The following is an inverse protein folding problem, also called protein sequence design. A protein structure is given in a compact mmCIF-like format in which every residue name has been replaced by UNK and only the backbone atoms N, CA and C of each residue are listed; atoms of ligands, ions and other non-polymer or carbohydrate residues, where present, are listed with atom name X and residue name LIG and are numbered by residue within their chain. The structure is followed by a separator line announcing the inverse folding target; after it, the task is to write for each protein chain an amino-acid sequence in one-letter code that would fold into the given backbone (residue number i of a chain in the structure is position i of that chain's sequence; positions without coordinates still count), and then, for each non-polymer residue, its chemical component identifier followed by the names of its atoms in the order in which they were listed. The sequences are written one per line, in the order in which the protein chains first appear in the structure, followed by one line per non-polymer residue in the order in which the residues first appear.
data_IF_195580168527
#
_entry.id   IF_195580168527
#
_cell.length_a   1.000
_cell.length_b   1.000
_cell.length_c   1.000
_cell.angle_alpha   90.00
_cell.angle_beta   90.00
_cell.angle_gamma   90.00
#
_symmetry.space_group_name_H-M   'P 1'
#
loop_
_entity.id
_entity.type
_entity.pdbx_description
1 polymer ?
#
# COMPACT_ATOMS: atom_id res chain seq x y z
N UNK A 1 5.26 -26.96 8.13
CA UNK A 1 5.41 -25.74 8.25
C UNK A 1 4.79 -24.29 8.08
N UNK A 2 3.78 -25.02 8.58
CA UNK A 2 2.23 -24.00 7.94
C UNK A 2 1.24 -23.66 9.17
N UNK A 3 1.49 -23.70 10.89
CA UNK A 3 0.80 -23.47 11.40
C UNK A 3 0.82 -21.74 11.56
N UNK A 4 1.30 -20.98 10.71
CA UNK A 4 1.59 -19.42 10.84
C UNK A 4 1.72 -18.44 10.24
N UNK A 5 0.63 -18.38 8.99
CA UNK A 5 0.18 -17.32 8.41
C UNK A 5 -0.77 -16.55 8.96
N UNK A 6 -1.86 -16.62 9.18
CA UNK A 6 -2.28 -16.03 10.39
C UNK A 6 -2.21 -15.97 12.35
N UNK A 7 -0.52 -16.76 12.67
CA UNK A 7 -0.07 -16.11 13.50
C UNK A 7 0.87 -14.97 13.01
N UNK A 8 1.23 -14.99 11.70
CA UNK A 8 2.29 -13.74 11.24
C UNK A 8 1.15 -13.02 10.65
N UNK A 9 0.18 -12.97 10.34
CA UNK A 9 -0.76 -11.79 10.01
C UNK A 9 -1.32 -10.92 11.17
N UNK A 10 -1.63 -12.21 12.49
CA UNK A 10 -1.89 -11.77 13.35
C UNK A 10 -0.69 -11.40 14.19
N UNK A 11 0.19 -11.53 13.93
CA UNK A 11 1.66 -11.21 14.71
C UNK A 11 1.54 -9.13 14.13
N UNK A 12 1.85 -9.31 13.01
CA UNK A 12 2.11 -8.18 12.06
C UNK A 12 0.69 -7.14 12.47
N UNK A 13 -0.26 -7.62 12.85
CA UNK A 13 -1.81 -6.64 13.63
C UNK A 13 -1.84 -6.56 14.98
N UNK A 14 -0.83 -7.30 15.98
CA UNK A 14 -0.88 -7.32 17.37
C UNK A 14 0.08 -6.94 17.96
N UNK A 15 0.00 -6.23 19.30
CA UNK A 15 0.87 -5.94 19.91
C UNK A 15 1.68 -7.13 20.79
N UNK A 16 2.95 -7.29 20.28
CA UNK A 16 4.13 -6.41 20.28
C UNK A 16 4.56 -5.55 18.67
N UNK A 17 4.34 -6.44 18.18
CA UNK A 17 5.16 -6.10 17.16
C UNK A 17 3.79 -5.04 16.44
N UNK A 18 2.78 -4.59 15.97
CA UNK A 18 2.34 -3.78 15.71
C UNK A 18 2.72 -2.29 16.56
N UNK A 19 3.05 -2.36 17.63
CA UNK A 19 2.78 -1.35 18.40
C UNK A 19 4.42 -0.45 18.30
N UNK A 20 5.36 -1.60 18.35
CA UNK A 20 6.55 -1.18 18.14
C UNK A 20 7.11 -0.70 16.76
N UNK A 21 6.37 -1.56 15.50
CA UNK A 21 6.54 -1.18 14.37
C UNK A 21 6.35 -0.37 13.30
N UNK A 22 4.58 -0.25 13.85
CA UNK A 22 3.64 0.78 13.29
C UNK A 22 3.55 1.99 14.10
N UNK A 23 3.81 3.10 13.79
CA UNK A 23 3.58 4.33 13.81
C UNK A 23 2.51 5.12 13.33
N UNK A 24 1.82 5.21 13.50
CA UNK A 24 0.90 6.63 12.79
C UNK A 24 1.52 8.13 12.75
N UNK A 25 1.56 8.57 12.23
CA UNK A 25 2.32 9.99 11.76
C UNK A 25 1.26 10.96 13.07
N UNK A 26 1.92 11.63 13.66
CA UNK A 26 1.86 12.79 14.67
C UNK A 26 1.34 14.02 14.25
N UNK A 27 0.55 14.90 14.73
CA UNK A 27 0.43 16.14 14.52
C UNK A 27 1.85 16.85 14.68
N UNK A 28 2.07 17.68 13.71
CA UNK A 28 3.58 18.77 13.78
C UNK A 28 4.78 17.79 12.88
N UNK A 29 4.50 16.49 12.72
CA UNK A 29 5.66 15.76 12.31
C UNK A 29 6.56 16.76 11.15
N UNK A 30 7.55 16.59 11.44
CA UNK A 30 8.24 16.97 10.23
C UNK A 30 8.10 16.61 8.87
N UNK A 31 7.96 17.11 7.90
CA UNK A 31 8.32 16.63 6.21
C UNK A 31 9.08 15.49 6.39
N UNK A 32 9.34 14.37 6.05
CA UNK A 32 9.91 12.98 5.43
C UNK A 32 11.30 13.59 4.92
N UNK A 33 12.75 13.61 5.48
CA UNK A 33 13.91 13.91 4.60
C UNK A 33 13.87 13.04 3.27
N UNK A 34 13.23 11.98 2.86
CA UNK A 34 13.45 11.76 1.95
C UNK A 34 12.93 12.68 0.57
N UNK A 35 11.57 13.29 1.33
CA UNK A 35 10.73 14.39 0.08
C UNK A 35 11.87 15.79 0.32
N UNK A 36 12.04 16.11 1.53
CA UNK A 36 12.85 17.72 1.50
C UNK A 36 14.06 17.57 0.89
N UNK A 37 14.77 16.38 0.79
CA UNK A 37 16.35 16.41 0.45
C UNK A 37 16.46 16.53 -1.12
N UNK A 38 15.32 16.51 -1.59
CA UNK A 38 14.99 15.64 -3.25
C UNK A 38 14.60 16.95 -3.85
N UNK A 39 14.85 17.41 -4.96
CA UNK A 39 14.50 18.59 -5.54
C UNK A 39 13.02 18.76 -6.62
N UNK A 40 13.77 17.11 -6.11
CA UNK A 40 12.08 16.88 -7.96
C UNK A 40 10.94 16.20 -6.78
N UNK A 41 11.03 16.12 -5.69
CA UNK A 41 9.37 15.93 -4.66
C UNK A 41 9.33 17.27 -3.35
N UNK A 42 10.47 17.83 -3.35
CA UNK A 42 9.94 19.60 -2.97
C UNK A 42 10.19 20.63 -3.68
N UNK A 43 9.25 21.98 -3.82
CA UNK A 43 8.08 21.52 -2.54
C UNK A 43 6.78 20.80 -2.47
N UNK A 44 6.50 20.20 -4.12
CA UNK A 44 5.49 19.35 -4.71
C UNK A 44 4.86 18.57 -3.47
N UNK A 45 5.59 17.44 -3.13
CA UNK A 45 5.19 16.71 -1.90
C UNK A 45 5.52 16.89 -0.40
N UNK A 46 5.38 18.24 0.09
CA UNK A 46 6.01 18.69 1.19
C UNK A 46 5.37 18.27 2.32
N UNK A 47 4.05 17.96 1.91
CA UNK A 47 3.11 17.47 2.97
C UNK A 47 2.89 16.06 3.10
N UNK A 48 3.49 15.29 2.09
CA UNK A 48 3.37 13.74 2.19
C UNK A 48 3.96 13.03 3.04
N UNK A 49 3.28 12.25 3.66
CA UNK A 49 4.08 11.46 4.53
C UNK A 49 3.98 10.30 4.65
N UNK A 50 4.02 9.18 3.14
CA UNK A 50 4.27 8.37 2.70
C UNK A 50 3.70 7.93 1.65
N UNK A 51 3.41 6.64 1.58
CA UNK A 51 2.74 5.57 0.26
C UNK A 51 1.40 5.11 0.30
N UNK A 52 0.31 4.55 -0.15
CA UNK A 52 -0.88 3.87 -0.02
C UNK A 52 -0.92 2.88 -1.08
N UNK A 53 -1.32 1.55 -0.67
CA UNK A 53 -1.48 1.12 -1.93
C UNK A 53 -2.09 -0.79 -1.42
N UNK A 54 -2.82 -0.25 -2.16
CA UNK A 54 -3.15 -2.36 -2.26
C UNK A 54 -2.51 -3.17 -2.60
N UNK A 55 -2.15 -4.38 -2.22
CA UNK A 55 -1.77 -5.48 -2.42
C UNK A 55 -2.26 -6.74 -2.22
N UNK A 56 -2.53 -7.64 -3.27
CA UNK A 56 -3.12 -9.23 -2.85
C UNK A 56 -2.17 -9.94 -2.06
N UNK A 57 -2.48 -10.66 -1.23
CA UNK A 57 -1.90 -11.98 -0.34
C UNK A 57 -2.41 -13.38 -0.71
N UNK A 58 -1.45 -13.88 -1.02
CA UNK A 58 -2.09 -15.01 -1.01
C UNK A 58 -3.12 -15.55 0.44
N UNK A 59 -3.95 -16.25 -0.05
CA UNK A 59 -4.77 -17.06 1.31
C UNK A 59 -5.59 -18.31 0.76
N UNK A 60 -5.71 -19.54 1.88
CA UNK A 60 -6.76 -20.20 1.32
C UNK A 60 -7.96 -20.68 2.17
N UNK A 61 -8.91 -19.78 1.80
CA UNK A 61 -10.47 -19.58 2.92
C UNK A 61 -10.83 -20.64 3.13
N UNK A 62 -11.80 -20.70 3.75
CA UNK A 62 -12.82 -21.96 3.57
C UNK A 62 -13.68 -21.96 2.61
N UNK A 63 -14.82 -23.38 2.54
CA UNK A 63 -14.82 -23.67 1.22
C UNK A 63 -16.03 -22.51 0.81
N UNK A 64 -16.46 -22.08 1.73
CA UNK A 64 -17.85 -20.86 1.77
C UNK A 64 -16.93 -20.03 1.07
N UNK A 65 -15.94 -19.40 1.42
CA UNK A 65 -15.15 -18.54 1.12
C UNK A 65 -14.31 -18.02 0.20
N UNK A 66 -13.96 -19.34 -0.41
CA UNK A 66 -12.93 -19.12 -1.65
C UNK A 66 -13.31 -18.86 -2.97
N UNK A 67 -14.84 -18.63 -3.49
CA UNK A 67 -15.34 -18.01 -4.69
C UNK A 67 -15.13 -16.60 -4.35
N UNK A 68 -15.08 -16.00 -2.95
CA UNK A 68 -15.32 -14.53 -3.17
C UNK A 68 -13.28 -13.74 -3.10
N UNK A 69 -12.48 -14.70 -2.57
CA UNK A 69 -11.05 -14.94 -2.60
C UNK A 69 -10.32 -15.21 -3.72
N UNK A 70 -11.15 -15.65 -4.68
CA UNK A 70 -10.62 -15.79 -5.80
C UNK A 70 -10.26 -14.70 -7.13
N UNK A 71 -9.40 -14.32 -7.00
CA UNK A 71 -8.65 -13.25 -8.69
C UNK A 71 -8.80 -13.41 -9.62
N UNK A 72 -8.97 -12.66 -10.56
CA UNK A 72 -9.23 -12.90 -12.24
C UNK A 72 -8.24 -13.61 -12.77
N UNK A 73 -6.89 -14.05 -11.64
CA UNK A 73 -5.81 -15.17 -12.64
C UNK A 73 -6.04 -16.63 -11.89
N UNK A 74 -7.31 -16.35 -11.07
CA UNK A 74 -8.11 -18.22 -10.68
C UNK A 74 -7.16 -18.29 -8.84
N UNK A 75 -5.90 -17.55 -8.72
CA UNK A 75 -5.55 -17.62 -7.63
C UNK A 75 -6.24 -17.16 -6.12
N UNK A 76 -6.06 -17.81 -5.12
CA UNK A 76 -7.11 -16.94 -3.88
C UNK A 76 -6.18 -16.36 -2.91
N UNK A 77 -6.69 -15.73 -2.87
CA UNK A 77 -5.98 -14.14 -2.27
C UNK A 77 -6.66 -13.30 -1.45
N UNK A 78 -6.29 -12.32 -0.61
CA UNK A 78 -7.17 -11.51 0.36
C UNK A 78 -6.39 -10.15 -0.42
N UNK A 79 -7.31 -9.01 -0.04
CA UNK A 79 -7.28 -7.94 -0.48
C UNK A 79 -6.54 -7.16 1.15
N UNK A 80 -5.15 -6.42 0.92
CA UNK A 80 -4.39 -5.69 1.90
C UNK A 80 -4.17 -4.16 1.46
N UNK A 81 -4.41 -3.49 2.29
CA UNK A 81 -4.07 -2.18 2.25
C UNK A 81 -2.89 -1.71 3.27
N UNK A 82 -2.00 -1.25 2.82
CA UNK A 82 -0.88 -0.69 3.40
C UNK A 82 -0.99 0.80 3.37
N UNK A 83 -0.41 1.59 4.23
CA UNK A 83 0.41 2.58 4.50
C UNK A 83 1.95 2.31 4.67
N UNK A 84 2.36 3.00 3.96
CA UNK A 84 4.16 3.55 4.41
C UNK A 84 4.56 4.77 4.32
N UNK A 85 5.65 4.91 5.36
CA UNK A 85 6.41 6.14 5.60
C UNK A 85 7.40 5.99 4.06
N UNK A 86 8.29 7.02 4.05
CA UNK A 86 9.30 6.80 3.04
C UNK A 86 10.79 6.41 3.52
N UNK A 87 10.67 6.11 4.90
CA UNK A 87 11.59 5.19 5.61
C UNK A 87 11.48 3.70 5.63
N UNK A 88 10.85 3.43 4.29
CA UNK A 88 10.00 1.92 4.59
C UNK A 88 9.52 0.97 6.00
N UNK A 89 9.00 2.01 6.36
CA UNK A 89 8.01 1.59 7.76
C UNK A 89 7.00 1.37 7.75
N UNK A 90 6.03 0.31 8.00
CA UNK A 90 4.43 0.19 7.74
C UNK A 90 3.92 1.51 9.02
N UNK A 91 2.90 2.51 8.47
CA UNK A 91 2.28 3.78 9.52
C UNK A 91 0.77 2.78 9.59
N UNK A 92 0.47 2.01 8.48
CA UNK A 92 -0.40 1.93 8.92
C UNK A 92 -1.00 -0.06 7.97
N UNK A 93 -1.59 -0.61 8.13
CA UNK A 93 -2.21 -2.31 7.47
C UNK A 93 -3.43 -2.52 7.93
N UNK A 94 -4.15 -2.85 6.88
CA UNK A 94 -5.59 -3.49 6.76
C UNK A 94 -5.42 -4.79 6.11
N UNK A 95 -6.10 -5.75 6.77
CA UNK A 95 -5.75 -6.94 6.13
C UNK A 95 -7.51 -7.99 5.77
N UNK A 96 -7.39 -8.83 5.40
CA UNK A 96 -8.54 -9.51 5.61
C UNK A 96 -9.53 -9.17 4.91
N UNK A 97 -9.71 -8.72 3.70
CA UNK A 97 -10.91 -8.24 2.50
C UNK A 97 -11.15 -9.01 1.94
N UNK A 98 -12.02 -9.34 0.97
CA UNK A 98 -12.10 -10.04 -0.46
C UNK A 98 -11.32 -9.29 -1.40
N UNK A 99 -11.23 -10.14 -2.32
CA UNK A 99 -10.48 -9.73 -3.42
C UNK A 99 -11.17 -9.17 -4.60
N UNK A 100 -12.43 -8.63 -4.42
CA UNK A 100 -13.37 -8.02 -4.98
C UNK A 100 -13.72 -6.65 -4.64
N UNK A 101 -13.27 -6.37 -3.35
CA UNK A 101 -13.04 -5.36 -2.60
C UNK A 101 -12.29 -3.94 -3.29
N UNK A 102 -12.68 -3.16 -3.62
CA UNK A 102 -11.58 -1.79 -4.90
C UNK A 102 -11.32 -1.59 -3.41
N UNK A 103 -9.82 -0.74 -3.63
CA UNK A 103 -9.27 -0.21 -2.67
C UNK A 103 -9.57 0.95 -2.10
N UNK A 104 -10.20 1.64 -3.19
CA UNK A 104 -11.35 2.80 -2.10
C UNK A 104 -12.10 2.41 -0.86
N UNK A 105 -13.08 1.32 -1.44
CA UNK A 105 -13.25 0.91 -0.25
C UNK A 105 -12.89 0.15 1.13
N UNK A 106 -11.80 -0.14 0.57
CA UNK A 106 -11.26 -0.28 2.31
C UNK A 106 -10.45 0.93 2.70
N UNK A 107 -9.89 2.30 1.96
CA UNK A 107 -9.87 3.16 2.50
C UNK A 107 -10.87 4.08 3.21
N UNK A 108 -11.85 3.65 3.09
CA UNK A 108 -12.91 4.65 3.87
C UNK A 108 -13.39 3.52 4.92
N UNK A 109 -13.12 2.52 4.76
CA UNK A 109 -13.28 1.63 6.10
C UNK A 109 -12.25 2.05 6.91
N UNK A 110 -10.88 2.36 6.29
CA UNK A 110 -9.90 1.97 7.51
C UNK A 110 -9.54 3.61 8.31
N UNK A 111 -10.51 4.18 7.37
CA UNK A 111 -10.71 6.04 7.69
C UNK A 111 -11.79 5.85 8.75
N UNK A 112 -12.84 5.46 8.76
CA UNK A 112 -14.43 5.06 9.72
C UNK A 112 -13.14 4.48 11.00
N UNK A 113 -12.35 3.55 11.06
CA UNK A 113 -12.29 2.83 12.26
C UNK A 113 -11.13 3.22 13.01
N UNK A 114 -9.97 3.43 12.43
CA UNK A 114 -8.27 4.02 12.88
C UNK A 114 -7.36 4.27 12.18
N UNK A 115 -7.81 4.44 11.13
CA UNK A 115 -6.50 5.53 9.95
C UNK A 115 -6.87 7.19 10.42
N UNK A 116 -5.61 7.31 11.44
CA UNK A 116 -5.72 8.80 11.65
C UNK A 116 -4.57 9.45 10.52
N UNK A 117 -5.12 10.36 9.84
CA UNK A 117 -4.04 11.45 9.04
C UNK A 117 -4.36 12.56 9.75
N UNK A 118 -3.33 13.68 9.84
CA UNK A 118 -3.49 14.67 10.51
C UNK A 118 -3.71 15.82 8.87
N UNK A 119 -4.56 16.88 9.61
CA UNK A 119 -4.80 17.83 8.38
C UNK A 119 -3.96 18.32 8.09
N UNK A 120 -3.92 18.54 6.86
CA UNK A 120 -3.12 19.45 6.19
C UNK A 120 -1.90 18.00 5.30
N UNK A 121 -1.92 17.02 5.69
CA UNK A 121 -0.95 16.11 5.63
C UNK A 121 -1.68 14.87 4.83
N UNK A 122 -1.07 14.17 3.47
CA UNK A 122 -1.58 13.19 2.72
C UNK A 122 -0.74 12.03 2.41
N UNK A 123 -1.57 10.98 2.27
CA UNK A 123 -0.80 9.48 1.17
C UNK A 123 -0.07 9.66 -0.05
N UNK A 124 0.48 9.68 -0.90
CA UNK A 124 0.56 8.84 -2.56
C UNK A 124 0.14 7.75 -2.42
N UNK A 125 -0.93 7.97 -3.39
CA UNK A 125 -2.15 6.62 -3.65
C UNK A 125 -2.04 6.28 -4.81
N UNK A 126 -2.25 5.01 -5.62
CA UNK A 126 -2.40 4.83 -7.15
C UNK A 126 -3.90 5.37 -7.93
N UNK A 127 -3.81 5.58 -8.96
CA UNK A 127 -5.06 5.68 -9.73
C UNK A 127 -6.63 5.08 -9.47
N UNK A 128 -6.38 3.94 -8.97
CA UNK A 128 -7.43 3.42 -8.16
C UNK A 128 -8.14 3.96 -6.93
N UNK A 129 -7.28 4.23 -6.17
CA UNK A 129 -8.13 5.69 -5.08
C UNK A 129 -8.77 6.98 -5.47
N UNK A 130 -9.54 7.60 -4.91
CA UNK A 130 -10.15 8.29 -4.99
C UNK A 130 -9.64 9.37 -4.35
N UNK A 131 -9.66 10.90 -5.06
CA UNK A 131 -8.84 12.03 -4.70
C UNK A 131 -9.61 12.55 -3.34
N UNK A 132 -8.62 13.27 -2.88
CA UNK A 132 -9.36 13.82 -1.56
C UNK A 132 -8.30 14.44 -0.46
N UNK A 133 -8.70 15.38 0.31
CA UNK A 133 -7.67 15.97 1.32
C UNK A 133 -6.35 15.14 1.33
N UNK A 134 -6.54 13.89 1.94
CA UNK A 134 -5.88 13.23 2.97
C UNK A 134 -4.95 12.28 1.36
N UNK A 135 -5.60 12.20 0.14
CA UNK A 135 -4.76 11.37 -0.56
C UNK A 135 -4.78 12.20 -1.88
N UNK A 136 -3.16 11.95 -2.75
CA UNK A 136 -2.88 12.82 -3.49
C UNK A 136 -2.64 11.34 -4.88
N UNK A 137 -3.39 11.16 -5.83
CA UNK A 137 -3.69 10.12 -6.84
C UNK A 137 -2.68 10.97 -8.18
N UNK A 138 -2.56 10.20 -9.35
CA UNK A 138 -1.45 10.62 -10.25
C UNK A 138 -2.94 11.29 -11.73
N UNK A 139 -2.48 11.93 -12.22
CA UNK A 139 -3.72 12.45 -13.28
C UNK A 139 -3.82 11.51 -13.99
N UNK A 140 -5.15 11.12 -14.52
CA UNK A 140 -5.43 10.15 -15.38
C UNK A 140 -5.92 10.25 -16.58
N UNK A 141 -5.52 9.64 -17.62
CA UNK A 141 -5.41 9.96 -19.01
C UNK A 141 -3.76 9.91 -19.44
N UNK A 142 -3.13 10.41 -18.77
CA UNK A 142 -1.83 10.97 -18.92
C UNK A 142 -0.86 9.65 -18.93
N UNK A 143 0.69 9.52 -18.98
CA UNK A 143 1.07 8.71 -18.33
C UNK A 143 1.94 8.86 -17.68
N UNK A 144 1.51 7.38 -16.64
CA UNK A 144 2.09 7.55 -15.07
C UNK A 144 2.48 5.99 -14.80
N UNK A 145 3.18 4.85 -15.67
CA UNK A 145 3.53 3.66 -14.85
C UNK A 145 4.99 3.82 -14.95
N UNK A 146 6.12 3.70 -13.90
CA UNK A 146 7.28 3.80 -14.22
C UNK A 146 8.13 3.00 -15.17
N UNK A 147 7.39 1.60 -15.60
CA UNK A 147 7.88 1.04 -16.75
C UNK A 147 7.46 1.57 -17.70
N UNK A 148 6.99 2.42 -18.39
CA UNK A 148 6.62 2.82 -19.44
C UNK A 148 7.70 4.16 -19.82
N UNK A 149 8.41 4.73 -18.66
CA UNK A 149 9.77 5.72 -18.80
C UNK A 149 10.87 4.79 -19.20
N UNK A 150 11.03 3.51 -18.07
CA UNK A 150 12.38 2.47 -18.86
C UNK A 150 11.74 1.99 -19.74
N UNK A 151 11.32 2.07 -20.74
CA UNK A 151 11.12 1.39 -22.17
C UNK A 151 11.30 2.36 -23.18
N UNK A 152 11.19 3.59 -23.15
CA UNK A 152 11.57 5.00 -23.83
C UNK A 152 12.73 5.16 -23.75
N UNK A 153 13.75 6.03 -22.50
CA UNK A 153 14.07 6.53 -22.53
C UNK A 153 13.54 7.93 -22.73
N UNK A 154 12.04 8.38 -22.82
CA UNK A 154 11.43 9.67 -22.98
C UNK A 154 11.04 10.43 -22.15
N UNK A 155 11.95 11.29 -21.80
CA UNK A 155 11.50 12.43 -20.73
C UNK A 155 10.18 13.23 -20.99
N UNK A 156 9.19 13.62 -19.57
CA UNK A 156 7.97 13.75 -19.47
C UNK A 156 7.85 15.40 -20.53
N UNK A 157 7.03 15.05 -21.25
CA UNK A 157 6.65 16.22 -22.49
C UNK A 157 5.74 17.08 -21.86
N UNK A 158 5.02 17.32 -20.89
CA UNK A 158 4.44 18.20 -20.19
C UNK A 158 4.23 18.22 -18.77
N UNK A 159 3.52 19.02 -18.10
CA UNK A 159 3.39 19.12 -16.63
C UNK A 159 3.07 17.93 -16.08
N UNK A 160 1.91 17.05 -16.48
CA UNK A 160 1.61 16.49 -15.75
C UNK A 160 1.70 15.45 -16.06
N UNK A 161 2.82 14.71 -16.91
CA UNK A 161 3.72 13.45 -16.99
C UNK A 161 4.68 14.00 -15.97
N UNK A 162 5.17 15.12 -15.53
CA UNK A 162 6.55 15.78 -14.73
C UNK A 162 5.94 15.06 -13.19
N UNK A 163 4.47 15.58 -13.10
CA UNK A 163 4.15 15.25 -11.70
C UNK A 163 3.81 13.54 -11.54
N UNK A 164 2.90 12.98 -12.46
CA UNK A 164 3.17 11.56 -12.52
C UNK A 164 4.37 10.76 -12.38
N UNK A 165 5.20 11.20 -13.12
CA UNK A 165 6.84 10.42 -13.01
C UNK A 165 7.27 10.86 -11.72
N UNK A 166 7.29 11.71 -11.12
CA UNK A 166 7.42 12.04 -9.66
C UNK A 166 6.64 11.40 -8.41
N UNK A 167 5.21 11.64 -9.07
CA UNK A 167 4.48 10.64 -8.07
C UNK A 167 4.52 9.72 -7.65
N UNK A 168 4.91 8.61 -9.02
CA UNK A 168 4.89 7.29 -8.95
C UNK A 168 6.09 7.03 -8.46
N UNK A 169 7.46 7.89 -8.91
CA UNK A 169 8.60 7.48 -7.91
C UNK A 169 8.74 7.77 -6.41
N UNK A 170 7.95 8.50 -6.36
CA UNK A 170 7.44 8.68 -4.59
C UNK A 170 7.02 7.44 -4.15
N UNK A 171 6.05 6.99 -5.05
CA UNK A 171 4.96 6.05 -4.49
C UNK A 171 5.61 4.98 -4.07
N UNK A 172 6.40 4.47 -5.29
CA UNK A 172 7.30 3.24 -5.38
C UNK A 172 7.97 2.70 -3.89
N UNK A 173 7.89 3.17 -2.99
CA UNK A 173 8.56 3.00 -1.81
C UNK A 173 7.10 1.72 -0.80
N UNK A 174 5.82 2.12 -0.75
CA UNK A 174 4.75 1.28 -0.79
C UNK A 174 5.25 -0.27 -1.57
N UNK A 175 5.43 0.12 -2.75
CA UNK A 175 5.44 -1.60 -3.40
C UNK A 175 6.97 -2.12 -3.17
N UNK A 176 7.99 -1.38 -3.15
CA UNK A 176 9.20 -2.20 -2.45
C UNK A 176 9.00 -2.41 -1.10
N UNK A 177 8.18 -1.99 -0.20
CA UNK A 177 8.12 -2.32 1.26
C UNK A 177 7.40 -3.40 0.92
N UNK A 178 6.53 -4.32 0.32
CA UNK A 178 5.48 -4.80 -0.16
C UNK A 178 6.06 -5.58 -0.26
N UNK A 179 6.91 -5.83 -1.79
CA UNK A 179 8.08 -6.96 -2.26
C UNK A 179 9.03 -7.33 -0.73
N UNK A 180 9.87 -6.44 -0.07
CA UNK A 180 10.51 -6.87 0.73
C UNK A 180 9.67 -7.72 1.84
N UNK A 181 8.83 -7.86 2.40
CA UNK A 181 7.82 -8.26 3.12
C UNK A 181 7.46 -10.15 2.36
N UNK A 182 7.48 -9.97 0.81
CA UNK A 182 6.78 -11.24 0.24
C UNK A 182 8.22 -12.15 0.57
N UNK A 183 9.27 -11.28 -0.20
CA UNK A 183 10.71 -12.33 -0.24
C UNK A 183 11.12 -13.02 1.34
N UNK A 184 10.67 -11.71 2.37
CA UNK A 184 11.49 -12.40 4.00
C UNK A 184 10.43 -13.22 4.26
N UNK A 185 9.34 -13.23 3.81
CA UNK A 185 7.95 -14.11 4.49
C UNK A 185 7.28 -14.90 2.90
N UNK A 186 8.35 -15.41 2.35
CA UNK A 186 7.63 -16.39 1.32
C UNK A 186 6.43 -17.29 1.39
N UNK A 187 5.40 -17.61 2.59
CA UNK A 187 4.36 -17.69 3.25
C UNK A 187 3.56 -16.91 2.75
N UNK A 188 3.88 -15.36 2.20
CA UNK A 188 2.76 -14.77 1.70
C UNK A 188 2.85 -14.48 0.29
N UNK A 189 3.39 -15.23 -0.20
CA UNK A 189 3.14 -15.81 -1.92
C UNK A 189 2.30 -16.54 -2.09
N UNK A 190 3.09 -17.75 -1.41
CA UNK A 190 2.79 -19.15 -1.68
C UNK A 190 0.98 -19.06 -1.66
N UNK A 191 0.05 -20.08 -2.48
CA UNK A 191 -1.10 -20.26 -2.02
C UNK A 191 -0.94 -21.98 -1.03
N UNK A 192 -2.00 -20.76 0.20
CA UNK A 192 -1.94 -22.14 1.20
C UNK A 192 -2.66 -23.02 1.61
N UNK A 193 -2.33 -24.35 2.21
CA UNK A 193 -2.77 -25.69 2.05
C UNK A 193 -4.04 -25.94 2.57
N UNK A 194 -4.31 -25.03 3.44
CA UNK A 194 -5.34 -25.48 4.86
C UNK A 194 -6.53 -24.31 4.93
N UNK A 195 -7.44 -24.38 5.23
CA UNK A 195 -8.58 -23.59 5.55
C UNK A 195 -8.16 -22.18 6.14
N UNK A 196 -9.12 -21.38 5.95
CA UNK A 196 -8.67 -19.75 6.84
C UNK A 196 -8.88 -19.64 8.05
N UNK A 197 -9.45 -20.94 8.49
CA UNK A 197 -9.70 -21.17 10.36
C UNK A 197 -8.81 -21.58 10.62
N UNK A 198 -7.68 -22.25 10.39
CA UNK A 198 -6.30 -23.17 10.49
C UNK A 198 -5.50 -22.55 10.61
N UNK A 199 -5.45 -21.62 9.19
CA UNK A 199 -4.17 -20.22 8.66
C UNK A 199 -4.03 -19.64 10.16
#
# INVERSE_FOLDING_TARGET
MFRYFKEVLFALSSPPFYSDNVQLPAVGDPSPSYIISNPKFYPFFKDAIGAMDGSYISCCPSAAERDASRNRKGFVSQNTLACCSFDFRFQYILSGWEVSVADATLYHNARATDLKIPDGKFYLADAGFGVCDHILVPYRGTRYHLAEWGRASVRPANPQELYNLQHAQARNIVERVFGALKERLSILSSAPEYGMDIQ
#
